data_IF_771701249477
#
_entry.id   IF_771701249477
#
_cell.length_a   1.000
_cell.length_b   1.000
_cell.length_c   1.000
_cell.angle_alpha   90.00
_cell.angle_beta   90.00
_cell.angle_gamma   90.00
#
_symmetry.space_group_name_H-M   'P 1'
#
loop_
_entity.id
_entity.type
_entity.pdbx_description
1 polymer ?
#
# COMPACT_ATOMS: atom_id res chain seq x y z
N UNK A 1 -4.62 6.44 8.28
CA UNK A 1 -3.47 6.15 7.23
C UNK A 1 -4.08 5.13 6.19
N UNK A 2 -4.54 3.96 6.95
CA UNK A 2 -5.25 2.75 6.05
C UNK A 2 -6.59 2.84 5.95
N UNK A 3 -7.08 4.48 6.00
CA UNK A 3 -9.07 4.47 5.23
C UNK A 3 -8.76 3.82 3.87
N UNK A 4 -7.36 4.57 3.21
CA UNK A 4 -7.55 4.15 1.82
C UNK A 4 -7.24 3.07 1.37
N UNK A 5 -6.73 2.38 2.26
CA UNK A 5 -6.54 0.53 2.12
C UNK A 5 -7.35 -0.05 1.87
N UNK A 6 -7.66 -1.19 1.15
CA UNK A 6 -8.98 -2.40 0.30
C UNK A 6 -9.79 -2.21 1.89
N UNK A 7 -9.12 -2.43 3.09
CA UNK A 7 -10.12 -3.04 4.22
C UNK A 7 -10.88 -1.27 4.70
N UNK A 8 -9.62 -0.24 4.70
CA UNK A 8 -10.67 0.96 4.80
C UNK A 8 -11.76 1.32 3.51
N UNK A 9 -11.43 1.50 2.28
CA UNK A 9 -12.38 1.24 1.23
C UNK A 9 -13.60 0.33 1.36
N UNK A 10 -13.79 -0.72 2.12
CA UNK A 10 -14.63 -1.66 1.89
C UNK A 10 -15.44 -1.59 3.29
N UNK A 11 -14.91 -0.98 4.41
CA UNK A 11 -15.46 -0.02 5.23
C UNK A 11 -16.51 0.94 5.20
N UNK A 12 -15.72 1.80 4.69
CA UNK A 12 -16.16 3.26 4.21
C UNK A 12 -17.59 2.65 3.44
N UNK A 13 -17.65 1.58 2.36
CA UNK A 13 -19.02 1.20 1.49
C UNK A 13 -19.66 0.40 2.62
N UNK A 14 -19.68 0.02 3.40
CA UNK A 14 -20.38 -0.84 4.51
C UNK A 14 -20.89 0.73 5.27
N UNK A 15 -20.15 1.48 5.48
CA UNK A 15 -20.61 2.69 6.27
C UNK A 15 -21.76 3.59 5.63
N UNK A 16 -21.84 4.04 4.35
CA UNK A 16 -22.37 4.29 3.53
C UNK A 16 -24.10 3.16 3.52
N UNK A 17 -23.81 2.01 3.48
CA UNK A 17 -25.03 1.32 3.30
C UNK A 17 -25.98 1.43 4.81
N UNK A 18 -25.13 1.35 5.74
CA UNK A 18 -25.66 1.45 7.12
C UNK A 18 -26.15 2.62 7.45
N UNK A 19 -25.98 3.74 6.44
CA UNK A 19 -26.47 5.08 6.72
C UNK A 19 -27.51 5.11 6.30
N UNK A 20 -28.53 4.39 4.95
CA UNK A 20 -29.47 4.30 4.96
C UNK A 20 -30.54 3.11 5.66
N UNK A 21 -29.40 2.41 6.75
CA UNK A 21 -30.65 1.39 7.17
C UNK A 21 -30.74 1.62 8.26
N UNK A 22 -29.87 2.74 9.05
CA UNK A 22 -29.43 3.25 10.82
C UNK A 22 -29.81 4.37 11.21
N UNK A 23 -29.55 5.30 10.03
CA UNK A 23 -29.85 6.28 10.31
C UNK A 23 -28.54 6.93 10.80
N UNK A 24 -27.75 6.47 10.85
CA UNK A 24 -26.14 6.61 10.97
C UNK A 24 -25.95 8.52 11.00
N UNK A 25 -25.47 9.25 12.39
CA UNK A 25 -25.19 10.75 11.93
C UNK A 25 -23.62 10.64 11.62
N UNK A 26 -22.96 11.61 10.98
CA UNK A 26 -22.37 11.91 10.75
C UNK A 26 -21.48 11.72 11.99
N UNK A 27 -21.43 11.89 13.04
CA UNK A 27 -20.56 12.02 14.32
C UNK A 27 -20.18 10.55 14.71
N UNK A 28 -21.37 9.59 14.33
CA UNK A 28 -21.18 8.39 14.59
C UNK A 28 -20.29 7.81 13.24
N UNK A 29 -20.38 8.08 12.74
CA UNK A 29 -19.33 7.77 11.51
C UNK A 29 -18.09 7.98 11.64
N UNK A 30 -17.86 9.02 12.18
CA UNK A 30 -16.47 9.59 12.69
C UNK A 30 -16.07 9.13 13.77
N UNK A 31 -16.61 8.74 14.59
CA UNK A 31 -16.27 7.77 16.44
C UNK A 31 -16.04 6.32 15.18
N UNK A 32 -16.83 5.62 14.19
CA UNK A 32 -16.60 4.51 13.79
C UNK A 32 -15.26 4.39 13.23
N UNK A 33 -15.04 5.40 12.73
CA UNK A 33 -13.65 5.43 11.67
C UNK A 33 -12.85 5.52 12.93
N UNK A 34 -12.28 6.68 13.93
CA UNK A 34 -11.36 6.53 14.86
C UNK A 34 -11.33 5.44 15.52
N UNK A 35 -12.40 4.61 15.69
CA UNK A 35 -12.14 3.18 16.33
C UNK A 35 -11.02 2.13 15.34
N UNK A 36 -11.80 2.74 13.64
CA UNK A 36 -10.91 1.54 12.89
C UNK A 36 -9.23 2.21 12.57
N UNK A 37 -8.97 3.26 13.13
CA UNK A 37 -8.06 3.90 12.91
C UNK A 37 -7.21 3.17 14.09
N UNK A 38 -7.58 3.33 15.30
CA UNK A 38 -6.60 2.60 16.33
C UNK A 38 -6.77 1.32 16.24
N UNK A 39 -7.44 0.85 15.90
CA UNK A 39 -7.97 -0.84 15.55
C UNK A 39 -6.55 -1.27 14.66
N UNK A 40 -5.74 -0.47 13.47
CA UNK A 40 -5.15 -0.56 12.08
C UNK A 40 -4.31 -0.57 12.81
N UNK A 41 -3.79 0.41 13.50
CA UNK A 41 -2.47 1.33 14.85
C UNK A 41 -2.14 -0.32 15.15
N UNK A 42 -2.83 -0.67 16.38
CA UNK A 42 -2.67 -1.81 17.67
C UNK A 42 -2.69 -3.29 16.47
N UNK A 43 -3.38 -3.32 15.43
CA UNK A 43 -3.14 -4.96 15.22
C UNK A 43 -1.86 -4.94 14.29
N UNK A 44 -1.32 -3.86 13.57
CA UNK A 44 0.15 -4.13 13.02
C UNK A 44 0.79 -3.69 14.02
N UNK A 45 1.03 -3.30 14.83
CA UNK A 45 2.15 -3.13 15.98
C UNK A 45 1.86 -4.60 16.65
N UNK A 46 1.13 -5.34 17.23
CA UNK A 46 1.56 -6.07 17.28
C UNK A 46 1.75 -7.05 16.96
N UNK A 47 0.69 -7.17 15.95
CA UNK A 47 1.89 -8.72 14.80
C UNK A 47 3.03 -8.47 14.70
N UNK A 48 4.21 -9.72 15.22
CA UNK A 48 5.30 -9.24 14.51
C UNK A 48 4.86 -10.14 13.33
N UNK A 49 5.10 -8.96 11.87
CA UNK A 49 5.33 -9.29 10.53
C UNK A 49 6.31 -9.79 10.49
N UNK A 50 6.43 -11.63 10.36
CA UNK A 50 7.61 -12.11 9.99
C UNK A 50 8.01 -12.31 8.70
N UNK A 51 7.18 -10.99 7.53
CA UNK A 51 7.69 -11.10 6.14
C UNK A 51 8.41 -10.09 6.16
N UNK A 52 9.01 -10.06 5.26
CA UNK A 52 10.28 -9.28 4.66
C UNK A 52 9.56 -8.32 3.20
N UNK A 53 9.52 -7.68 2.88
CA UNK A 53 9.46 -6.74 1.73
C UNK A 53 10.62 -6.44 0.88
N UNK A 54 11.19 -6.66 0.30
CA UNK A 54 12.53 -5.79 -0.64
C UNK A 54 11.48 -4.85 -1.68
N UNK A 55 11.88 -3.57 -2.19
CA UNK A 55 11.60 -2.79 -3.15
C UNK A 55 12.66 -2.94 -4.35
N UNK A 56 13.15 -2.94 -5.58
CA UNK A 56 13.65 -2.62 -6.49
C UNK A 56 13.40 -2.04 -7.37
N UNK A 57 14.05 -0.87 -7.66
CA UNK A 57 13.74 0.25 -8.73
C UNK A 57 14.88 0.02 -9.62
N UNK A 58 14.70 0.58 -11.05
CA UNK A 58 16.33 0.38 -11.76
C UNK A 58 16.09 1.97 -11.33
N UNK A 59 17.76 2.42 -11.37
CA UNK A 59 18.08 3.38 -11.24
C UNK A 59 17.55 4.65 -12.38
N UNK A 60 17.57 6.18 -11.83
CA UNK A 60 16.93 7.06 -12.83
C UNK A 60 17.32 7.33 -14.28
N UNK A 61 16.52 6.90 -15.06
CA UNK A 61 17.46 7.09 -16.76
C UNK A 61 17.28 9.02 -16.52
N UNK A 62 18.12 9.18 -16.50
CA UNK A 62 18.33 10.65 -16.73
C UNK A 62 18.99 10.96 -18.77
N UNK A 63 17.78 10.46 -19.14
CA UNK A 63 18.30 11.07 -20.51
C UNK A 63 16.87 10.26 -21.31
N UNK A 64 16.16 11.50 -21.61
CA UNK A 64 15.44 10.97 -22.82
C UNK A 64 15.22 12.48 -23.21
N UNK A 65 16.37 13.36 -23.31
CA UNK A 65 16.42 14.44 -24.63
C UNK A 65 17.13 14.02 -25.71
N UNK A 66 15.88 14.07 -26.55
CA UNK A 66 15.82 13.93 -28.18
C UNK A 66 16.94 14.16 -29.20
N UNK A 67 17.67 13.36 -29.26
CA UNK A 67 18.53 13.47 -30.58
C UNK A 67 18.46 12.60 -31.33
N UNK A 68 17.28 12.32 -32.49
CA UNK A 68 17.68 11.38 -33.64
C UNK A 68 18.47 11.11 -34.05
N UNK A 69 19.10 9.77 -33.90
CA UNK A 69 19.70 9.22 -34.87
C UNK A 69 21.53 9.07 -34.18
N UNK A 70 21.66 8.07 -33.83
CA UNK A 70 22.78 6.96 -33.78
C UNK A 70 22.83 5.76 -33.20
N UNK A 71 22.72 4.62 -34.60
CA UNK A 71 23.10 3.34 -34.06
C UNK A 71 24.35 3.12 -33.76
N UNK A 72 24.73 2.08 -33.27
CA UNK A 72 26.14 1.03 -33.20
C UNK A 72 25.15 -0.22 -32.79
N UNK A 73 24.98 -1.10 -34.23
CA UNK A 73 26.01 -2.17 -34.26
C UNK A 73 26.27 -3.62 -32.90
N UNK A 74 25.26 -4.62 -33.27
CA UNK A 74 25.97 -5.93 -32.87
C UNK A 74 27.29 -5.89 -31.91
N UNK A 75 27.31 -6.80 -31.01
CA UNK A 75 28.36 -7.94 -31.16
C UNK A 75 27.88 -8.98 -29.77
N UNK A 76 28.06 -10.26 -30.62
CA UNK A 76 27.52 -11.48 -29.63
C UNK A 76 28.05 -12.09 -28.13
N UNK A 77 27.95 -13.50 -27.82
CA UNK A 77 28.12 -14.23 -27.04
C UNK A 77 27.61 -13.96 -25.57
N UNK A 78 27.34 -15.14 -24.91
CA UNK A 78 27.39 -16.62 -25.01
C UNK A 78 27.19 -17.37 -23.57
N UNK A 79 26.09 -18.51 -23.49
CA UNK A 79 26.38 -19.56 -22.92
C UNK A 79 26.09 -19.52 -21.27
N UNK A 80 25.15 -20.37 -20.52
CA UNK A 80 25.33 -21.58 -20.06
C UNK A 80 24.17 -21.86 -19.44
N UNK A 81 23.58 -23.27 -19.28
CA UNK A 81 22.79 -24.04 -18.48
C UNK A 81 22.29 -24.14 -17.33
N UNK A 82 21.64 -24.46 -17.09
CA UNK A 82 20.83 -25.08 -15.55
C UNK A 82 19.46 -25.57 -15.53
N UNK A 83 19.50 -27.04 -14.93
CA UNK A 83 18.45 -27.92 -14.76
C UNK A 83 16.68 -27.46 -14.43
N UNK A 84 15.89 -28.09 -15.69
CA UNK A 84 14.83 -28.58 -15.14
C UNK A 84 14.53 -29.23 -13.85
N UNK A 85 13.72 -28.56 -13.11
CA UNK A 85 12.60 -29.12 -11.75
C UNK A 85 11.46 -28.77 -12.19
N UNK A 86 10.35 -29.36 -12.60
CA UNK A 86 8.81 -29.34 -12.42
C UNK A 86 8.50 -29.68 -11.45
N UNK A 87 7.98 -28.35 -10.58
CA UNK A 87 6.85 -27.69 -9.74
C UNK A 87 5.92 -27.58 -10.08
N UNK A 88 4.84 -27.89 -10.18
CA UNK A 88 3.66 -27.16 -11.30
C UNK A 88 3.38 -25.90 -10.59
N UNK A 89 2.68 -25.10 -11.67
CA UNK A 89 2.51 -23.61 -11.02
C UNK A 89 1.00 -24.18 -10.25
N UNK A 90 1.00 -23.60 -8.92
CA UNK A 90 -0.12 -23.28 -7.92
C UNK A 90 -1.26 -21.83 -8.63
N UNK A 91 -2.00 -22.30 -9.22
CA UNK A 91 -2.91 -21.70 -10.08
C UNK A 91 -3.56 -20.43 -9.12
N UNK A 92 -3.31 -19.37 -8.57
CA UNK A 92 -4.42 -18.56 -7.53
C UNK A 92 -5.45 -18.19 -9.09
N UNK A 93 -6.00 -18.44 -10.03
CA UNK A 93 -6.87 -18.46 -10.56
C UNK A 93 -8.31 -18.62 -9.59
N UNK A 94 -9.10 -17.47 -9.49
CA UNK A 94 -10.48 -17.87 -8.04
C UNK A 94 -11.14 -19.18 -9.17
N UNK A 95 -12.18 -19.66 -8.41
CA UNK A 95 -13.06 -20.59 -8.94
C UNK A 95 -13.98 -19.97 -9.50
N UNK A 96 -14.50 -19.57 -10.70
CA UNK A 96 -15.45 -18.74 -11.50
C UNK A 96 -16.96 -18.51 -11.09
N UNK A 97 -16.39 -17.79 -9.56
CA UNK A 97 -17.68 -17.24 -8.57
C UNK A 97 -18.85 -16.22 -9.78
N UNK A 98 -19.42 -16.90 -10.55
CA UNK A 98 -20.22 -15.86 -11.59
C UNK A 98 -21.38 -15.17 -10.17
N UNK A 99 -21.29 -14.09 -10.01
CA UNK A 99 -22.05 -12.93 -9.03
C UNK A 99 -22.91 -12.31 -10.28
N UNK A 100 -24.46 -12.44 -9.50
CA UNK A 100 -25.26 -11.87 -10.33
C UNK A 100 -25.19 -10.51 -10.48
N UNK A 101 -24.61 -9.44 -11.77
CA UNK A 101 -25.33 -8.56 -11.93
C UNK A 101 -26.17 -7.95 -11.51
N UNK A 102 -25.82 -7.19 -10.75
CA UNK A 102 -27.34 -6.15 -10.30
C UNK A 102 -26.33 -4.55 -10.50
N UNK A 103 -27.72 -3.57 -11.12
CA UNK A 103 -27.01 -2.32 -11.93
C UNK A 103 -26.58 -1.57 -10.77
N UNK A 104 -25.34 -1.17 -10.95
CA UNK A 104 -24.67 -0.37 -10.28
C UNK A 104 -25.06 1.28 -10.72
N UNK A 105 -25.57 1.94 -9.65
CA UNK A 105 -25.60 3.46 -9.67
C UNK A 105 -24.38 3.75 -9.73
N UNK A 106 -24.00 4.71 -10.85
CA UNK A 106 -22.46 5.44 -11.13
C UNK A 106 -22.11 6.16 -9.86
N UNK A 107 -20.96 5.50 -9.30
CA UNK A 107 -20.08 6.16 -8.15
C UNK A 107 -19.57 7.51 -8.81
N UNK A 108 -19.49 8.52 -7.98
CA UNK A 108 -18.66 9.97 -8.33
C UNK A 108 -17.51 9.29 -9.02
N UNK A 109 -17.31 9.79 -9.84
CA UNK A 109 -15.85 9.73 -10.76
C UNK A 109 -15.11 10.94 -9.98
N UNK A 110 -14.08 10.12 -9.41
CA UNK A 110 -13.24 11.00 -8.85
C UNK A 110 -12.51 11.24 -9.60
N UNK A 111 -11.97 12.45 -10.11
CA UNK A 111 -10.98 12.72 -11.23
C UNK A 111 -9.66 11.50 -11.09
N UNK A 112 -9.55 11.06 -12.26
CA UNK A 112 -8.37 10.54 -12.23
C UNK A 112 -7.54 11.04 -12.60
N UNK A 113 -6.15 11.11 -11.59
CA UNK A 113 -5.02 12.26 -10.92
C UNK A 113 -4.39 11.72 -12.00
N UNK A 114 -4.23 13.12 -13.25
CA UNK A 114 -3.87 13.21 -14.86
C UNK A 114 -2.55 13.06 -14.95
N UNK A 115 -1.64 12.06 -13.99
CA UNK A 115 -0.02 12.36 -14.28
C UNK A 115 -0.02 12.14 -15.46
N UNK A 116 -0.34 13.60 -16.36
CA UNK A 116 0.40 13.36 -17.63
C UNK A 116 2.04 12.97 -17.50
N UNK A 117 1.92 12.05 -18.73
CA UNK A 117 3.71 12.20 -19.26
C UNK A 117 4.52 13.38 -19.65
N UNK A 118 4.20 14.35 -18.40
CA UNK A 118 4.85 15.47 -18.31
C UNK A 118 6.47 15.34 -17.87
N UNK A 119 7.60 14.45 -18.80
CA UNK A 119 8.66 15.03 -18.26
C UNK A 119 9.22 14.44 -17.03
N UNK A 120 8.56 13.65 -15.61
CA UNK A 120 8.61 13.40 -14.86
C UNK A 120 9.61 12.11 -14.50
N UNK A 121 11.13 12.94 -13.83
CA UNK A 121 11.97 11.99 -13.84
C UNK A 121 11.65 10.82 -12.96
N UNK A 122 11.77 9.54 -12.65
CA UNK A 122 11.36 9.00 -11.57
C UNK A 122 12.64 8.30 -10.87
N UNK A 123 12.26 7.92 -9.84
CA UNK A 123 11.58 8.12 -8.69
C UNK A 123 11.25 10.18 -8.10
N UNK A 124 9.60 9.82 -8.12
CA UNK A 124 8.73 11.20 -7.48
C UNK A 124 8.94 10.89 -5.66
N UNK A 125 9.89 12.21 -5.19
CA UNK A 125 9.42 12.37 -3.70
C UNK A 125 8.31 13.15 -3.54
N UNK A 126 7.51 13.05 -2.49
CA UNK A 126 6.76 14.51 -1.59
C UNK A 126 6.89 14.12 -0.10
N UNK A 127 7.07 15.32 0.73
CA UNK A 127 7.24 15.53 2.28
C UNK A 127 5.82 16.44 2.53
N UNK A 128 4.93 16.01 2.82
CA UNK A 128 3.60 17.30 3.18
C UNK A 128 3.15 16.29 4.80
N UNK A 129 3.16 17.57 5.78
CA UNK A 129 2.47 17.20 6.91
C UNK A 129 2.78 15.96 7.45
N UNK A 130 4.07 15.13 7.68
CA UNK A 130 4.46 14.31 8.51
C UNK A 130 4.88 12.93 7.28
N UNK A 131 3.95 13.11 6.17
CA UNK A 131 3.89 11.96 5.58
C UNK A 131 4.56 12.38 4.48
N UNK A 132 5.37 10.97 4.51
CA UNK A 132 6.34 10.59 2.63
C UNK A 132 5.62 10.03 2.13
N UNK A 133 5.58 10.49 0.86
CA UNK A 133 4.90 9.60 -0.77
C UNK A 133 6.24 9.75 -1.49
N UNK A 134 6.16 8.46 -1.84
CA UNK A 134 7.22 8.01 -2.84
C UNK A 134 6.57 7.16 -4.18
N UNK A 135 6.72 7.69 -5.29
CA UNK A 135 6.14 7.19 -6.56
C UNK A 135 7.45 6.62 -7.24
N UNK A 136 7.39 5.26 -7.25
CA UNK A 136 8.38 4.30 -8.43
C UNK A 136 7.33 4.10 -9.70
N UNK A 137 9.01 3.96 -10.70
CA UNK A 137 7.82 3.36 -12.02
C UNK A 137 8.63 1.97 -12.30
N UNK A 138 8.20 1.03 -12.92
CA UNK A 138 9.36 -0.46 -13.19
C UNK A 138 9.47 -0.92 -12.27
N UNK A 139 8.85 -1.14 -11.02
CA UNK A 139 9.39 -1.73 -9.81
C UNK A 139 9.01 -2.99 -9.56
N UNK A 140 10.48 -3.73 -8.91
CA UNK A 140 10.09 -5.05 -8.86
C UNK A 140 10.12 -5.34 -7.05
N UNK A 141 8.85 -6.06 -6.83
CA UNK A 141 8.97 -6.17 -5.55
C UNK A 141 9.20 -7.68 -4.92
N UNK A 142 9.86 -7.98 -4.31
CA UNK A 142 10.33 -9.62 -3.45
C UNK A 142 9.75 -9.16 -2.09
N UNK A 143 8.74 -10.49 -1.78
CA UNK A 143 7.95 -10.81 -0.55
C UNK A 143 8.27 -12.14 -0.15
N UNK A 144 8.92 -11.64 0.79
CA UNK A 144 9.59 -13.02 1.11
C UNK A 144 8.61 -13.28 2.78
N UNK A 145 8.30 -14.58 2.89
CA UNK A 145 7.56 -15.05 3.27
C UNK A 145 8.05 -15.61 4.93
N UNK A 146 7.31 -15.71 6.31
CA UNK A 146 8.14 -16.04 7.26
C UNK A 146 8.79 -17.91 7.50
N UNK A 147 8.69 -18.43 6.25
CA UNK A 147 9.47 -19.38 6.19
C UNK A 147 10.51 -19.59 5.23
N UNK A 148 10.43 -18.15 4.60
CA UNK A 148 12.17 -18.03 3.98
C UNK A 148 11.46 -17.99 2.05
N UNK A 149 10.46 -18.20 1.67
CA UNK A 149 9.57 -18.42 0.37
C UNK A 149 9.49 -16.68 -0.14
N UNK A 150 10.19 -16.60 -1.29
CA UNK A 150 10.27 -15.39 -1.78
C UNK A 150 9.26 -15.61 -3.16
N UNK A 151 8.58 -14.52 -3.01
CA UNK A 151 7.40 -14.40 -4.51
C UNK A 151 7.99 -12.91 -4.79
N UNK A 152 7.86 -13.16 -6.19
CA UNK A 152 8.49 -11.93 -7.24
C UNK A 152 7.13 -11.40 -7.73
N UNK A 153 6.79 -9.91 -7.39
CA UNK A 153 6.07 -9.47 -8.04
C UNK A 153 6.67 -7.81 -9.33
N UNK A 154 6.27 -7.85 -10.79
CA UNK A 154 6.20 -7.02 -11.16
C UNK A 154 4.71 -5.89 -11.38
N UNK A 155 5.81 -4.60 -10.99
CA UNK A 155 4.57 -3.41 -10.98
C UNK A 155 5.23 -2.20 -11.66
N UNK A 156 4.37 -1.86 -13.01
CA UNK A 156 4.66 -1.11 -13.98
C UNK A 156 4.47 0.65 -13.20
N UNK A 157 3.44 0.68 -11.83
CA UNK A 157 3.73 1.45 -10.90
C UNK A 157 3.36 1.21 -9.48
N UNK A 158 4.43 1.88 -7.98
CA UNK A 158 4.42 1.64 -6.94
C UNK A 158 4.09 2.83 -6.12
N UNK A 159 3.19 3.40 -5.37
CA UNK A 159 3.19 4.57 -4.90
C UNK A 159 3.18 3.64 -3.27
N UNK A 160 3.89 4.69 -2.57
CA UNK A 160 4.48 4.09 -1.08
C UNK A 160 3.91 5.49 -0.60
N UNK A 161 3.00 5.37 0.61
CA UNK A 161 2.66 6.79 2.36
C UNK A 161 4.20 5.77 2.73
N UNK A 162 4.73 6.51 3.48
CA UNK A 162 5.45 6.54 5.29
C UNK A 162 5.21 7.70 5.67
N UNK A 163 4.32 6.94 7.14
CA UNK A 163 4.43 8.00 8.38
C UNK A 163 5.94 7.86 9.08
N UNK A 164 6.13 9.07 10.11
CA UNK A 164 7.75 8.76 10.63
C UNK A 164 6.63 8.14 12.41
N UNK A 165 7.37 6.80 12.70
CA UNK A 165 6.78 6.52 14.16
C UNK A 165 8.01 7.34 15.05
N UNK A 166 7.48 8.19 15.54
CA UNK A 166 8.34 8.94 16.67
C UNK A 166 8.51 7.77 17.87
N UNK A 167 9.84 7.40 18.37
CA UNK A 167 9.77 5.97 19.84
C UNK A 167 9.34 6.91 20.11
N UNK A 168 8.27 6.70 21.58
CA UNK A 168 8.13 7.80 22.57
C UNK A 168 6.57 8.37 22.54
N UNK A 169 5.75 8.20 21.16
CA UNK A 169 4.55 9.01 21.42
C UNK A 169 2.85 7.62 21.19
N UNK A 170 3.61 6.42 21.67
CA UNK A 170 2.72 5.33 22.38
C UNK A 170 2.13 6.32 23.39
N UNK A 171 1.25 7.00 23.37
CA UNK A 171 0.49 7.36 24.77
C UNK A 171 -0.24 6.47 25.68
N UNK A 172 0.98 6.01 26.98
CA UNK A 172 0.85 5.47 27.43
C UNK A 172 0.33 6.09 28.51
N UNK A 173 -0.85 6.77 28.92
CA UNK A 173 -1.49 8.18 30.03
C UNK A 173 -1.72 6.81 30.96
N UNK A 174 -0.36 7.06 31.45
CA UNK A 174 -0.47 6.51 33.20
C UNK A 174 -1.49 7.34 33.44
N UNK A 175 -2.85 7.39 34.04
CA UNK A 175 -3.02 7.87 35.01
C UNK A 175 -2.84 7.80 36.28
N UNK A 176 -1.98 7.92 37.06
CA UNK A 176 -1.43 8.51 38.39
C UNK A 176 -2.47 8.82 38.98
N UNK A 177 -3.26 8.25 39.53
CA UNK A 177 -4.07 8.55 40.96
C UNK A 177 -3.63 8.70 41.76
N UNK A 178 -3.33 10.27 41.99
CA UNK A 178 -2.69 10.55 43.25
C UNK A 178 -3.61 10.33 44.32
N UNK A 179 -3.39 9.25 44.93
CA UNK A 179 -4.03 9.32 46.09
C UNK A 179 -3.84 10.21 47.15
N UNK A 180 -4.33 11.30 47.38
CA UNK A 180 -4.28 12.09 49.24
C UNK A 180 -4.57 11.39 50.07
N UNK A 181 -3.96 10.64 50.68
CA UNK A 181 -4.27 10.41 52.67
C UNK A 181 -4.12 11.41 53.46
N UNK A 182 -4.93 11.75 53.74
CA UNK A 182 -5.05 12.96 54.93
C UNK A 182 -4.16 12.11 55.99
N UNK A 183 -3.39 13.05 56.69
CA UNK A 183 -2.66 12.61 57.85
C UNK A 183 -3.96 12.64 59.25
N UNK A 184 -3.57 11.79 59.86
CA UNK A 184 -4.34 11.52 61.02
C UNK A 184 -3.71 12.46 62.34
#
# INVERSE_FOLDING_TARGET
MYRESLLGVAFSATLAELECTCNLSESQKQQLWELFDIAMDQTLSEVSVRTEVRVFTSPPSLLDTGAPGAEPSSSAGGNQNGEKHTGGPLSTKPPGLTFPITQVTQAPVVAPCKIADSGLAYPVYRAHDGMWTILLKNTILEVIDATGVTETIHLDYLKVHLKEILPGMDGRRQTTISGKKRKR
#
